data_IF_717383059670
#
_entry.id   IF_717383059670
#
_cell.length_a   1.000
_cell.length_b   1.000
_cell.length_c   1.000
_cell.angle_alpha   90.00
_cell.angle_beta   90.00
_cell.angle_gamma   90.00
#
_symmetry.space_group_name_H-M   'P 1'
#
loop_
_entity.id
_entity.type
_entity.pdbx_description
1 polymer ?
#
# COMPACT_ATOMS: atom_id res chain seq x y z
N UNK A 1 18.60 -4.94 -4.25
CA UNK A 1 19.00 -4.19 -3.47
C UNK A 1 18.47 -2.55 -3.51
N UNK A 2 18.68 -1.65 -4.50
CA UNK A 2 18.06 -0.25 -4.60
C UNK A 2 16.22 -0.49 -4.35
N UNK A 3 15.66 -1.32 -5.85
CA UNK A 3 14.76 -1.34 -6.08
C UNK A 3 14.10 -2.37 -4.81
N UNK A 4 14.59 -2.72 -4.19
CA UNK A 4 13.70 -3.67 -3.17
C UNK A 4 13.68 -2.77 -1.77
N UNK A 5 14.88 -1.78 -1.65
CA UNK A 5 14.81 -0.91 -0.47
C UNK A 5 13.34 0.13 -0.51
N UNK A 6 13.69 0.44 -2.11
CA UNK A 6 12.33 1.46 -2.73
C UNK A 6 11.15 1.01 -2.26
N UNK A 7 11.06 -0.59 -2.86
CA UNK A 7 9.25 -1.48 -2.42
C UNK A 7 9.60 -1.62 -0.95
N UNK A 8 10.28 -1.93 -0.25
CA UNK A 8 10.09 -1.51 1.55
C UNK A 8 9.75 -0.79 1.88
N UNK A 9 10.43 0.47 1.75
CA UNK A 9 10.44 2.41 2.08
C UNK A 9 8.67 2.38 1.41
N UNK A 10 8.30 2.24 0.12
CA UNK A 10 6.64 2.75 -0.19
C UNK A 10 5.88 1.42 0.55
N UNK A 11 6.22 0.26 0.66
CA UNK A 11 5.12 -0.13 1.58
C UNK A 11 5.11 0.17 2.92
N UNK A 12 5.77 0.65 3.55
CA UNK A 12 5.89 1.17 4.83
C UNK A 12 5.40 2.83 5.04
N UNK A 13 5.59 3.23 3.20
CA UNK A 13 4.96 4.71 3.79
C UNK A 13 3.54 4.30 3.33
N UNK A 14 2.69 3.27 2.37
CA UNK A 14 1.55 2.75 2.12
C UNK A 14 0.81 2.55 3.78
N UNK A 15 1.88 1.39 4.49
CA UNK A 15 1.19 0.74 5.41
C UNK A 15 0.98 2.42 6.63
N UNK A 16 1.76 2.72 6.85
CA UNK A 16 1.40 4.47 7.58
C UNK A 16 0.13 5.18 6.98
N UNK A 17 0.55 5.69 5.69
CA UNK A 17 -1.31 6.33 5.68
C UNK A 17 -2.46 5.08 5.72
N UNK A 18 -2.31 3.77 5.46
CA UNK A 18 -4.00 3.15 6.05
C UNK A 18 -3.67 3.38 7.46
N UNK A 19 -3.49 3.23 8.17
CA UNK A 19 -3.24 2.99 9.38
C UNK A 19 -3.49 4.59 10.05
N UNK A 20 -3.30 5.96 9.40
CA UNK A 20 -3.90 6.88 9.35
C UNK A 20 -5.00 6.74 9.56
N UNK A 21 -5.93 6.55 8.75
CA UNK A 21 -7.35 6.36 8.13
C UNK A 21 -7.88 5.20 8.86
N UNK A 22 -7.25 4.59 9.56
CA UNK A 22 -8.13 3.43 10.45
C UNK A 22 -8.20 1.63 9.82
N UNK A 23 -7.76 1.95 8.09
CA UNK A 23 -7.85 0.54 7.38
C UNK A 23 -6.68 -0.39 7.71
N UNK A 24 -7.06 -0.98 8.31
CA UNK A 24 -5.80 -1.74 9.61
C UNK A 24 -5.44 -2.96 9.02
N UNK A 25 -6.77 -3.82 8.13
CA UNK A 25 -6.23 -5.23 7.58
C UNK A 25 -5.19 -4.78 6.10
N UNK A 26 -5.19 -3.40 5.24
CA UNK A 26 -4.69 -3.12 4.30
C UNK A 26 -2.83 -2.98 5.15
N UNK A 27 -3.08 -1.99 5.87
CA UNK A 27 -1.84 -1.57 6.40
C UNK A 27 -1.13 -2.72 7.11
N UNK A 28 -1.58 -3.56 7.75
CA UNK A 28 -0.99 -4.89 8.17
C UNK A 28 -0.38 -5.70 7.25
N UNK A 29 -1.20 -5.85 6.11
CA UNK A 29 -0.47 -6.63 4.96
C UNK A 29 0.70 -5.75 4.84
N UNK A 30 0.38 -4.70 4.33
CA UNK A 30 1.66 -3.81 3.95
C UNK A 30 3.21 -3.57 4.72
N UNK A 31 2.43 -3.78 5.85
CA UNK A 31 3.79 -4.04 7.17
C UNK A 31 4.38 -5.03 6.93
N UNK A 32 3.56 -6.46 7.03
CA UNK A 32 4.09 -7.98 6.83
C UNK A 32 4.92 -7.49 4.93
N UNK A 33 4.38 -6.91 4.29
CA UNK A 33 5.12 -7.01 2.72
C UNK A 33 6.46 -7.03 3.14
N UNK A 34 6.29 -5.64 3.90
CA UNK A 34 7.73 -4.67 3.49
C UNK A 34 8.82 -5.41 4.78
N UNK A 35 8.48 -6.11 5.31
CA UNK A 35 8.81 -7.27 6.10
C UNK A 35 9.97 -8.35 5.98
N UNK A 36 9.07 -8.77 4.95
CA UNK A 36 9.61 -10.12 3.90
C UNK A 36 10.58 -9.46 3.13
N UNK A 37 9.91 -8.32 2.31
CA UNK A 37 11.16 -7.94 1.12
C UNK A 37 12.37 -7.32 1.72
N UNK A 38 12.58 -6.99 3.09
CA UNK A 38 13.80 -6.46 4.00
C UNK A 38 14.61 -7.66 4.14
N UNK A 39 13.59 -9.04 4.35
CA UNK A 39 14.75 -10.45 5.12
C UNK A 39 14.71 -10.91 3.90
N UNK A 40 14.69 -10.20 2.63
CA UNK A 40 15.32 -10.68 1.27
C UNK A 40 14.12 -12.00 0.26
N UNK A 41 13.00 -11.82 0.60
CA UNK A 41 11.77 -12.42 0.37
C UNK A 41 11.32 -11.75 -1.31
N UNK A 42 10.70 -12.54 -1.95
CA UNK A 42 10.65 -12.44 -3.77
C UNK A 42 9.62 -11.42 -3.76
N UNK A 43 9.88 -9.88 -4.38
CA UNK A 43 9.36 -9.05 -4.42
C UNK A 43 7.74 -8.74 -5.56
N UNK A 44 7.97 -9.99 -6.23
CA UNK A 44 6.83 -10.77 -6.78
C UNK A 44 5.50 -10.86 -5.87
N UNK A 45 5.85 -11.73 -4.68
CA UNK A 45 4.68 -11.96 -4.30
C UNK A 45 4.06 -10.82 -3.73
N UNK A 46 4.68 -9.54 -4.00
CA UNK A 46 3.83 -7.96 -3.64
C UNK A 46 2.71 -8.08 -4.47
N UNK A 47 2.49 -8.21 -5.40
CA UNK A 47 1.84 -8.33 -6.81
C UNK A 47 0.62 -8.97 -6.45
N UNK A 48 0.30 -9.75 -5.92
CA UNK A 48 -0.86 -10.40 -5.43
C UNK A 48 -1.80 -9.32 -4.40
N UNK A 49 -0.94 -8.53 -4.57
CA UNK A 49 -2.04 -7.60 -3.39
C UNK A 49 -2.98 -6.87 -4.68
N UNK A 50 -2.24 -6.20 -5.97
CA UNK A 50 -2.91 -5.66 -6.73
C UNK A 50 -3.86 -6.26 -8.11
N UNK A 51 -3.98 -7.95 -7.82
CA UNK A 51 -5.36 -8.69 -8.12
C UNK A 51 -6.42 -9.42 -7.75
N UNK A 52 -7.53 -9.46 -8.63
CA UNK A 52 -8.66 -10.26 -7.84
C UNK A 52 -9.52 -9.08 -7.58
N UNK A 53 -10.74 -9.45 -6.81
CA UNK A 53 -11.72 -8.59 -6.62
C UNK A 53 -11.41 -8.34 -5.08
N UNK A 54 -11.99 -7.05 -3.76
CA UNK A 54 -11.37 -6.54 -3.23
C UNK A 54 -9.85 -6.50 -2.61
N UNK A 55 -8.44 -6.27 -4.17
CA UNK A 55 -7.92 -6.22 -4.22
C UNK A 55 -7.57 -4.58 -3.32
N UNK A 56 -5.50 -4.46 -3.28
CA UNK A 56 -5.50 -3.14 -2.91
C UNK A 56 -5.46 -1.71 -4.06
N UNK A 57 -5.81 -3.06 -5.53
CA UNK A 57 -6.45 -1.51 -6.48
C UNK A 57 -7.54 -0.80 -6.40
N UNK A 58 -8.50 -1.66 -5.21
CA UNK A 58 -9.79 -1.64 -5.36
C UNK A 58 -10.41 -0.41 -4.39
N UNK A 59 -9.43 -0.22 -3.11
CA UNK A 59 -9.50 0.28 -2.16
C UNK A 59 -10.02 2.26 -2.42
N UNK A 60 -10.87 2.36 -1.82
CA UNK A 60 -10.89 3.63 -1.89
C UNK A 60 -11.04 4.26 -0.40
N UNK A 61 -10.68 5.07 -0.07
CA UNK A 61 -10.69 6.31 1.95
C UNK A 61 -11.89 6.87 1.50
N UNK A 62 -12.95 6.44 2.78
CA UNK A 62 -14.16 7.64 2.27
C UNK A 62 -14.38 6.98 3.34
N UNK A 63 -15.07 7.79 4.47
CA UNK A 63 -16.21 7.92 6.05
C UNK A 63 -17.01 7.17 5.71
N UNK A 64 -17.78 6.79 4.59
CA UNK A 64 -18.81 5.91 4.42
C UNK A 64 -18.20 4.48 4.36
N UNK A 65 -17.14 4.38 4.21
CA UNK A 65 -16.46 2.68 4.26
C UNK A 65 -15.62 2.22 5.65
N UNK A 66 -15.61 3.59 6.77
CA UNK A 66 -15.65 3.41 8.06
C UNK A 66 -14.29 4.11 8.42
N UNK A 67 -13.21 4.84 7.33
CA UNK A 67 -12.34 5.42 7.47
C UNK A 67 -12.64 6.54 8.51
N UNK A 68 -11.21 6.57 9.02
CA UNK A 68 -11.11 7.49 9.87
C UNK A 68 -10.69 9.13 8.65
N UNK A 69 -11.26 9.70 8.02
CA UNK A 69 -10.65 10.46 6.78
C UNK A 69 -11.96 11.75 7.09
N UNK A 70 -11.40 13.53 6.73
CA UNK A 70 -12.05 14.22 6.69
C UNK A 70 -13.21 14.63 5.47
N UNK A 71 -14.16 14.96 5.08
CA UNK A 71 -14.89 15.03 3.56
C UNK A 71 -13.25 16.06 2.95
N UNK A 72 -12.75 16.99 3.66
CA UNK A 72 -12.02 18.08 2.82
C UNK A 72 -10.49 17.28 2.81
N UNK A 73 -10.42 16.22 3.46
CA UNK A 73 -8.65 15.46 3.04
C UNK A 73 -9.00 14.15 2.16
N UNK A 74 -10.37 13.60 2.31
CA UNK A 74 -10.56 12.55 1.28
C UNK A 74 -9.76 12.55 -0.05
N UNK A 75 -9.99 13.81 -0.93
CA UNK A 75 -9.00 14.02 -2.70
C UNK A 75 -7.96 13.24 -1.70
N UNK A 76 -7.13 14.49 -1.18
CA UNK A 76 -5.62 14.32 -0.68
C UNK A 76 -5.01 13.07 -0.48
N UNK A 77 -6.28 12.76 0.03
CA UNK A 77 -5.47 10.79 0.71
C UNK A 77 -5.59 9.79 -0.34
N UNK A 78 -6.43 9.98 -1.02
CA UNK A 78 -6.94 9.09 -2.34
C UNK A 78 -5.53 9.16 -3.50
N UNK A 79 -5.20 10.68 -3.39
CA UNK A 79 -4.19 10.85 -4.58
C UNK A 79 -3.14 9.99 -3.51
N UNK A 80 -2.65 10.63 -2.41
CA UNK A 80 -1.57 9.99 -1.79
C UNK A 80 -1.53 7.98 -2.21
N UNK A 81 -2.53 7.71 -1.54
CA UNK A 81 -2.80 6.40 -1.98
C UNK A 81 -2.60 6.15 -3.11
N UNK A 82 -3.10 6.65 -4.07
CA UNK A 82 -2.65 6.47 -5.75
C UNK A 82 -1.38 5.97 -6.01
N UNK A 83 -0.32 7.06 -5.65
CA UNK A 83 0.94 7.51 -5.61
C UNK A 83 1.73 6.58 -5.20
N UNK A 84 1.16 6.04 -4.11
CA UNK A 84 2.17 4.69 -3.23
C UNK A 84 1.98 3.64 -3.79
N UNK A 85 0.60 3.15 -4.26
CA UNK A 85 0.26 2.05 -4.83
C UNK A 85 0.93 1.61 -6.58
N UNK A 86 1.52 3.14 -7.09
CA UNK A 86 2.47 3.14 -8.30
C UNK A 86 3.03 2.95 -8.32
N UNK A 87 3.93 3.67 -7.36
CA UNK A 87 5.60 2.97 -6.80
C UNK A 87 5.58 1.68 -6.14
N UNK A 88 4.79 1.24 -5.46
CA UNK A 88 4.59 -0.06 -4.92
C UNK A 88 4.68 -1.24 -6.10
N UNK A 89 4.10 -0.76 -6.82
CA UNK A 89 3.84 -1.62 -8.21
C UNK A 89 5.13 -1.63 -8.83
N UNK A 90 5.31 -0.77 -9.27
CA UNK A 90 6.83 -0.59 -10.52
C UNK A 90 7.68 -0.86 -9.72
N UNK A 91 7.88 -1.04 -8.35
CA UNK A 91 9.21 -1.57 -7.97
C UNK A 91 9.28 -2.87 -7.58
N UNK A 92 7.69 -3.31 -7.51
CA UNK A 92 7.72 -4.84 -7.46
C UNK A 92 7.51 -5.92 -8.80
N UNK A 93 8.36 -5.38 -9.94
CA UNK A 93 8.37 -5.72 -11.43
C UNK A 93 9.92 -6.37 -11.42
N UNK A 94 9.93 -7.67 -11.98
CA UNK A 94 10.50 -8.31 -12.54
C UNK A 94 12.28 -7.48 -12.91
N UNK A 95 13.17 -7.41 -12.82
CA UNK A 95 14.32 -6.84 -14.07
C UNK A 95 13.85 -7.62 -15.52
#
# INVERSE_FOLDING_TARGET
MERERELQESLRELSTLLRAVGEMPWADRCAWAADRVGAGGDPAEVRRMFGGMGSLSDLVIHPVNGHAVADDQIARVNEALTGLRERVYLASQPR
#
